data_IF_115200029406
#
_entry.id   IF_115200029406
#
_cell.length_a   1.000
_cell.length_b   1.000
_cell.length_c   1.000
_cell.angle_alpha   90.00
_cell.angle_beta   90.00
_cell.angle_gamma   90.00
#
_symmetry.space_group_name_H-M   'P 1'
#
loop_
_entity.id
_entity.type
_entity.pdbx_description
1 polymer ?
#
# COMPACT_ATOMS: atom_id res chain seq x y z
N UNK A 1 -26.62 24.87 -21.69
CA UNK A 1 -26.96 23.47 -21.59
C UNK A 1 -25.56 22.70 -20.10
N UNK A 2 -26.12 21.93 -19.45
CA UNK A 2 -25.29 21.39 -18.64
C UNK A 2 -24.65 20.06 -19.36
N UNK A 3 -22.58 19.70 -19.03
CA UNK A 3 -22.47 19.03 -19.66
C UNK A 3 -23.05 17.66 -18.96
N UNK A 4 -22.92 16.44 -19.97
CA UNK A 4 -23.62 15.13 -19.69
C UNK A 4 -22.21 14.32 -18.52
N UNK A 5 -21.36 14.91 -18.49
CA UNK A 5 -20.39 14.27 -17.90
C UNK A 5 -19.48 14.65 -16.13
N UNK A 6 -20.64 15.69 -15.67
CA UNK A 6 -19.74 16.24 -14.40
C UNK A 6 -20.27 15.30 -13.56
N UNK A 7 -20.35 14.09 -13.33
CA UNK A 7 -20.88 13.52 -12.36
C UNK A 7 -19.21 12.74 -11.51
N UNK A 8 -18.79 14.06 -10.65
CA UNK A 8 -17.92 14.01 -9.29
C UNK A 8 -18.24 12.52 -8.17
N UNK A 9 -17.07 12.31 -7.51
CA UNK A 9 -17.08 11.80 -6.99
C UNK A 9 -16.68 12.08 -5.34
N UNK A 10 -17.56 11.43 -4.39
CA UNK A 10 -16.46 11.64 -3.28
C UNK A 10 -16.14 11.12 -2.91
N UNK A 11 -14.67 11.27 -2.00
CA UNK A 11 -13.38 10.65 -1.54
C UNK A 11 -14.23 10.01 -0.64
N UNK A 12 -13.53 8.55 -0.59
CA UNK A 12 -13.65 7.45 1.17
C UNK A 12 -13.05 8.15 2.20
N UNK A 13 -13.39 7.89 3.40
CA UNK A 13 -12.60 8.51 4.69
C UNK A 13 -11.01 8.14 4.75
N UNK A 14 -10.65 7.18 3.91
CA UNK A 14 -9.80 7.03 3.74
C UNK A 14 -8.57 8.06 3.00
N UNK A 15 -9.12 8.24 1.29
CA UNK A 15 -8.55 9.09 0.17
C UNK A 15 -9.26 10.51 1.04
N UNK A 16 -9.99 10.85 2.10
CA UNK A 16 -9.97 12.43 2.72
C UNK A 16 -8.91 12.63 3.34
N UNK A 17 -8.32 11.55 3.90
CA UNK A 17 -6.84 11.85 4.93
C UNK A 17 -5.73 11.61 4.00
N UNK A 18 -5.61 10.93 3.18
CA UNK A 18 -4.62 11.00 2.44
C UNK A 18 -4.39 12.47 1.44
N UNK A 19 -5.31 12.82 1.00
CA UNK A 19 -5.22 13.98 0.22
C UNK A 19 -4.85 15.26 1.42
N UNK A 20 -5.51 14.88 2.63
CA UNK A 20 -5.13 16.46 3.73
C UNK A 20 -3.63 16.21 4.38
N UNK A 21 -3.27 14.98 3.77
CA UNK A 21 -1.87 14.85 4.51
C UNK A 21 -0.44 14.76 3.40
N UNK A 22 -0.91 15.14 2.14
CA UNK A 22 0.27 14.71 1.20
C UNK A 22 0.96 16.36 1.22
N UNK A 23 2.19 16.05 1.57
CA UNK A 23 3.81 16.58 1.39
C UNK A 23 4.75 16.08 0.81
N UNK A 24 5.49 17.08 0.94
CA UNK A 24 6.91 16.29 -0.07
C UNK A 24 7.65 15.10 1.33
N UNK A 25 7.21 15.76 2.94
CA UNK A 25 7.80 14.29 3.47
C UNK A 25 7.07 13.46 3.59
N UNK A 26 6.15 13.20 2.48
CA UNK A 26 4.93 12.31 3.29
C UNK A 26 4.03 12.01 1.23
N UNK A 27 4.64 10.78 0.54
CA UNK A 27 3.68 11.15 -0.53
C UNK A 27 2.99 10.43 -0.78
N UNK A 28 2.14 9.58 -0.23
CA UNK A 28 1.00 8.74 -0.15
C UNK A 28 1.00 7.62 -1.17
N UNK A 29 1.68 7.32 -1.74
CA UNK A 29 1.61 6.48 -3.18
C UNK A 29 2.28 5.51 -2.74
N UNK A 30 2.19 4.67 -3.22
CA UNK A 30 2.43 2.75 -3.40
C UNK A 30 2.85 2.09 -5.01
N UNK A 31 4.10 2.00 -5.57
CA UNK A 31 3.81 1.25 -6.39
C UNK A 31 3.82 -0.60 -6.61
N UNK A 32 3.30 -0.35 -8.13
CA UNK A 32 3.42 -1.99 -8.17
C UNK A 32 3.99 -1.59 -9.60
N UNK A 33 5.27 -3.02 -9.53
CA UNK A 33 5.60 -3.29 -11.02
C UNK A 33 6.17 -5.17 -11.66
N UNK A 34 6.07 -4.91 -12.79
CA UNK A 34 6.18 -6.68 -13.47
C UNK A 34 7.84 -6.73 -13.90
N UNK A 35 8.00 -7.63 -13.87
CA UNK A 35 9.27 -8.20 -14.55
C UNK A 35 8.76 -8.73 -15.56
N UNK A 36 8.38 -8.15 -17.14
CA UNK A 36 8.25 -9.08 -18.67
C UNK A 36 9.80 -10.35 -18.75
N UNK A 37 9.19 -10.65 -19.70
CA UNK A 37 10.30 -12.06 -20.11
C UNK A 37 11.38 -11.26 -20.95
N UNK A 38 10.77 -10.15 -21.53
CA UNK A 38 10.83 -9.51 -23.09
C UNK A 38 10.70 -7.82 -22.78
N UNK A 39 12.15 -7.46 -23.20
CA UNK A 39 12.20 -6.03 -23.29
C UNK A 39 11.03 -5.40 -23.53
N UNK A 40 10.63 -4.01 -22.85
CA UNK A 40 9.15 -3.30 -23.07
C UNK A 40 8.68 -2.38 -24.23
N UNK A 41 8.04 -2.86 -25.22
CA UNK A 41 7.36 -1.84 -26.18
C UNK A 41 6.95 -0.44 -25.98
N UNK A 42 7.41 0.53 -26.05
CA UNK A 42 7.06 1.73 -24.84
C UNK A 42 6.13 2.31 -25.76
N UNK A 43 5.76 2.20 -26.87
CA UNK A 43 4.49 2.93 -27.87
C UNK A 43 3.18 1.84 -27.52
N UNK A 44 3.96 0.22 -27.53
CA UNK A 44 2.31 -0.72 -27.06
C UNK A 44 1.83 -0.27 -25.86
N UNK A 45 2.92 -0.58 -24.51
CA UNK A 45 2.23 0.00 -23.32
C UNK A 45 1.61 1.41 -23.36
N UNK A 46 1.81 2.81 -23.94
CA UNK A 46 1.22 3.74 -23.99
C UNK A 46 -0.33 3.55 -24.39
N UNK A 47 -0.10 2.91 -25.80
CA UNK A 47 -1.53 2.61 -26.22
C UNK A 47 -2.22 1.30 -25.27
N UNK A 48 -1.48 0.58 -24.41
CA UNK A 48 -2.61 -0.37 -23.20
C UNK A 48 -3.01 0.38 -22.49
N UNK A 49 -2.59 1.87 -21.95
CA UNK A 49 -2.91 2.40 -21.48
C UNK A 49 -3.77 3.53 -21.71
N UNK A 50 -3.88 3.87 -22.68
CA UNK A 50 -4.91 4.75 -23.61
C UNK A 50 -6.56 3.69 -23.28
N UNK A 51 -6.42 2.54 -23.76
CA UNK A 51 -7.54 1.43 -24.15
C UNK A 51 -7.73 1.20 -22.49
N UNK A 52 -7.00 1.08 -21.48
CA UNK A 52 -7.73 0.90 -19.98
C UNK A 52 -8.11 2.04 -19.48
N UNK A 53 -8.05 3.66 -19.35
CA UNK A 53 -8.22 4.18 -19.06
C UNK A 53 -9.80 4.77 -18.72
N UNK A 54 -10.76 4.15 -19.95
CA UNK A 54 -12.08 4.77 -20.10
C UNK A 54 -12.39 3.19 -19.21
N UNK A 55 -12.00 2.26 -19.09
CA UNK A 55 -12.81 0.90 -18.26
C UNK A 55 -12.73 1.46 -16.61
N UNK A 56 -11.53 2.38 -16.41
CA UNK A 56 -11.62 2.38 -15.01
C UNK A 56 -11.41 3.97 -14.52
N UNK A 57 -13.00 4.53 -14.49
CA UNK A 57 -13.10 5.63 -14.26
C UNK A 57 -12.85 6.03 -13.04
N UNK A 58 -12.73 5.48 -12.33
CA UNK A 58 -12.14 5.40 -10.82
C UNK A 58 -10.70 6.00 -10.46
N UNK A 59 -9.81 5.55 -12.00
CA UNK A 59 -8.65 5.81 -12.03
C UNK A 59 -8.34 6.99 -12.78
N UNK A 60 -9.12 7.58 -13.65
CA UNK A 60 -9.58 8.83 -14.38
C UNK A 60 -9.84 9.82 -13.90
N UNK A 61 -9.57 10.42 -13.01
CA UNK A 61 -9.79 11.13 -12.17
C UNK A 61 -8.67 12.32 -11.93
N UNK A 62 -8.74 13.62 -11.05
CA UNK A 62 -7.91 14.28 -10.76
C UNK A 62 -8.60 15.05 -9.04
N UNK A 63 -7.80 15.39 -8.69
CA UNK A 63 -8.39 15.82 -7.24
C UNK A 63 -8.55 17.48 -7.23
N UNK A 64 -10.02 17.86 -6.57
CA UNK A 64 -10.03 19.41 -6.56
C UNK A 64 -10.22 19.68 -5.20
N UNK A 65 -9.81 21.03 -4.89
CA UNK A 65 -9.73 21.14 -3.41
C UNK A 65 -11.23 22.33 -3.11
N UNK A 66 -12.49 21.72 -2.76
CA UNK A 66 -13.61 22.79 -2.57
C UNK A 66 -13.03 23.82 -0.91
N UNK A 67 -14.40 24.35 -1.13
CA UNK A 67 -14.01 25.20 0.22
C UNK A 67 -14.56 24.43 1.54
N UNK A 68 -14.76 22.94 1.67
CA UNK A 68 -15.32 22.42 2.67
C UNK A 68 -14.65 21.41 2.78
N UNK A 69 -14.23 20.29 0.95
CA UNK A 69 -14.19 19.02 0.91
C UNK A 69 -13.06 19.15 0.19
N UNK A 70 -12.22 18.26 -0.37
CA UNK A 70 -11.83 17.39 -1.66
C UNK A 70 -12.62 16.43 -2.42
N UNK A 71 -12.54 16.56 -3.58
CA UNK A 71 -13.45 15.85 -4.35
C UNK A 71 -12.72 15.34 -5.55
N UNK A 72 -13.24 14.18 -6.16
CA UNK A 72 -12.73 13.76 -7.44
C UNK A 72 -13.42 13.74 -8.34
N UNK A 73 -12.90 14.31 -9.57
CA UNK A 73 -14.28 14.91 -10.70
C UNK A 73 -13.08 14.18 -11.96
N UNK A 74 -14.09 13.76 -13.05
CA UNK A 74 -12.92 13.13 -14.36
C UNK A 74 -12.08 13.67 -14.93
N UNK A 75 -11.20 13.27 -15.24
CA UNK A 75 -9.91 13.91 -16.02
C UNK A 75 -9.68 13.57 -17.02
N UNK A 76 -9.97 14.74 -17.99
CA UNK A 76 -10.14 14.90 -19.65
C UNK A 76 -8.73 15.94 -20.17
N UNK A 77 -7.88 16.20 -19.05
CA UNK A 77 -6.44 16.88 -19.68
C UNK A 77 -6.20 15.28 -20.27
N UNK A 78 -5.07 15.77 -20.97
CA UNK A 78 -3.82 14.78 -21.89
C UNK A 78 -3.11 13.91 -20.93
N UNK A 79 -3.01 12.69 -21.59
CA UNK A 79 -2.70 11.70 -20.54
C UNK A 79 -3.40 10.52 -20.19
N UNK A 80 -2.68 9.52 -19.00
CA UNK A 80 -1.52 10.04 -18.27
C UNK A 80 -0.44 9.48 -19.71
N UNK A 81 0.72 9.74 -19.14
CA UNK A 81 1.94 9.53 -20.27
C UNK A 81 2.94 8.93 -19.91
N UNK A 82 3.57 7.56 -21.08
CA UNK A 82 3.96 6.58 -20.06
C UNK A 82 5.32 7.28 -19.88
N UNK A 83 6.47 7.31 -18.68
CA UNK A 83 7.40 7.67 -18.68
C UNK A 83 8.68 6.57 -18.05
N UNK A 84 9.83 7.21 -18.84
CA UNK A 84 11.02 6.13 -18.90
C UNK A 84 11.82 5.81 -16.97
N UNK A 85 11.57 5.39 -16.57
CA UNK A 85 12.07 4.77 -14.82
C UNK A 85 13.16 5.21 -14.58
N UNK A 86 13.92 6.60 -14.90
CA UNK A 86 15.02 6.91 -14.89
C UNK A 86 15.52 8.11 -12.98
N UNK A 87 13.89 8.33 -12.35
CA UNK A 87 13.94 8.56 -11.41
C UNK A 87 14.11 8.03 -10.10
N UNK A 88 14.27 8.26 -8.67
CA UNK A 88 13.49 7.69 -7.10
C UNK A 88 11.72 7.46 -7.70
N UNK A 89 11.70 6.03 -7.17
CA UNK A 89 10.40 5.84 -7.08
C UNK A 89 9.46 6.64 -6.42
N UNK A 90 7.55 6.60 -6.94
CA UNK A 90 6.82 7.16 -5.59
C UNK A 90 6.90 8.28 -4.93
N UNK A 91 7.29 9.52 -5.72
CA UNK A 91 7.76 10.43 -5.61
C UNK A 91 6.57 11.59 -5.54
N UNK A 92 6.17 12.58 -4.27
CA UNK A 92 4.89 13.15 -4.03
C UNK A 92 4.16 13.49 -5.37
N UNK A 93 3.13 13.45 -5.25
CA UNK A 93 2.01 13.87 -6.48
C UNK A 93 1.98 15.75 -5.75
N UNK A 94 1.97 15.92 -7.03
CA UNK A 94 1.91 17.58 -7.10
C UNK A 94 0.78 17.79 -7.63
N UNK A 95 -0.55 18.47 -7.75
CA UNK A 95 -1.71 17.70 -8.17
C UNK A 95 -2.13 18.82 -9.30
N UNK A 96 -0.80 19.73 -9.15
CA UNK A 96 -1.29 20.67 -10.66
C UNK A 96 -0.29 19.99 -11.75
N UNK A 97 0.83 19.38 -11.36
CA UNK A 97 1.46 18.88 -12.39
C UNK A 97 1.38 17.64 -12.51
N UNK A 98 1.77 17.08 -14.31
CA UNK A 98 1.51 16.03 -14.91
C UNK A 98 -0.14 15.68 -14.95
N UNK A 99 -0.58 16.82 -15.54
CA UNK A 99 -2.13 17.13 -16.14
C UNK A 99 -2.74 16.39 -14.97
N UNK A 100 -2.55 16.75 -13.56
CA UNK A 100 -3.65 15.99 -12.28
C UNK A 100 -3.95 14.85 -12.61
N UNK A 101 -3.35 13.99 -12.93
CA UNK A 101 -3.12 12.85 -12.93
C UNK A 101 -2.40 12.18 -11.89
N UNK A 102 -3.40 10.79 -11.03
CA UNK A 102 -3.28 10.77 -9.53
C UNK A 102 -2.84 9.10 -10.16
N UNK A 103 -2.64 8.94 -11.08
CA UNK A 103 -1.85 7.26 -11.54
C UNK A 103 -0.55 7.88 -12.24
N UNK A 104 0.35 7.33 -12.47
CA UNK A 104 1.52 7.14 -13.09
C UNK A 104 1.99 5.94 -13.30
N UNK A 105 2.53 5.86 -14.86
CA UNK A 105 3.42 4.42 -15.64
C UNK A 105 4.59 4.74 -16.23
N UNK A 106 5.55 3.63 -15.55
CA UNK A 106 6.72 4.01 -16.11
C UNK A 106 7.41 2.27 -16.71
N UNK A 107 8.34 2.39 -17.23
CA UNK A 107 8.82 1.91 -18.03
C UNK A 107 10.74 1.65 -17.55
N UNK A 108 11.10 0.68 -18.05
CA UNK A 108 12.50 0.56 -17.66
C UNK A 108 13.00 -0.99 -17.82
N UNK A 109 13.93 -1.11 -19.36
CA UNK A 109 13.68 -2.15 -20.02
C UNK A 109 12.78 -3.21 -19.71
N UNK A 110 12.77 -4.76 -19.05
CA UNK A 110 11.98 -5.57 -18.87
C UNK A 110 10.66 -5.44 -18.16
N UNK A 111 10.57 -3.75 -16.82
CA UNK A 111 10.16 -3.63 -16.06
C UNK A 111 8.81 -2.53 -16.45
N UNK A 112 7.40 -3.03 -16.08
CA UNK A 112 6.43 -2.03 -15.93
C UNK A 112 6.11 -1.69 -14.66
N UNK A 113 5.57 -0.54 -14.48
CA UNK A 113 5.49 -0.24 -13.12
C UNK A 113 4.36 0.98 -13.53
N UNK A 114 3.20 0.95 -12.22
CA UNK A 114 2.33 1.63 -12.07
C UNK A 114 2.31 2.27 -10.46
N UNK A 115 2.52 3.89 -10.16
CA UNK A 115 2.26 4.04 -9.24
C UNK A 115 1.05 4.94 -8.87
N UNK A 116 0.67 4.69 -7.94
CA UNK A 116 -1.18 4.91 -7.79
C UNK A 116 -1.18 5.65 -6.13
N UNK A 117 -1.71 6.73 -6.26
CA UNK A 117 -2.07 7.59 -5.12
C UNK A 117 -3.00 7.11 -4.38
N UNK A 118 -2.91 6.93 -3.27
CA UNK A 118 -3.49 5.99 -2.14
C UNK A 118 -5.07 6.56 -1.90
N UNK A 119 -5.40 7.78 -2.43
CA UNK A 119 -6.77 8.26 -2.55
C UNK A 119 -7.71 7.96 -3.58
N UNK A 120 -6.46 7.07 -4.02
CA UNK A 120 -7.84 6.45 -5.78
C UNK A 120 -8.29 5.11 -5.38
N UNK A 121 -7.20 4.51 -5.02
CA UNK A 121 -7.55 2.94 -4.70
C UNK A 121 -6.46 2.52 -3.57
N UNK A 122 -6.84 1.19 -2.73
CA UNK A 122 -6.02 0.30 -2.28
C UNK A 122 -5.14 -0.58 -3.06
N UNK A 123 -4.57 -1.40 -2.31
CA UNK A 123 -3.44 -2.27 -3.28
C UNK A 123 -4.44 -3.68 -3.79
N UNK A 124 -5.65 -3.76 -3.36
CA UNK A 124 -6.90 -4.60 -3.91
C UNK A 124 -7.21 -3.92 -5.42
N UNK A 125 -7.48 -2.82 -5.43
CA UNK A 125 -8.02 -2.31 -6.82
C UNK A 125 -6.84 -1.99 -7.45
N UNK A 126 -5.77 -1.63 -6.86
CA UNK A 126 -4.63 -1.32 -7.79
C UNK A 126 -3.88 -2.51 -9.00
N UNK A 127 -3.95 -3.91 -8.01
CA UNK A 127 -3.54 -4.97 -8.50
C UNK A 127 -4.93 -5.45 -9.63
N UNK A 128 -6.17 -5.45 -9.82
CA UNK A 128 -6.99 -5.68 -11.04
C UNK A 128 -6.88 -4.77 -11.93
N UNK A 129 -6.33 -3.00 -11.76
CA UNK A 129 -6.36 -2.31 -12.92
C UNK A 129 -5.02 -2.53 -13.68
N UNK A 130 -3.93 -2.92 -12.62
CA UNK A 130 -2.52 -3.61 -12.87
C UNK A 130 -2.44 -4.31 -13.89
N UNK A 131 -2.97 -6.19 -13.33
CA UNK A 131 -3.49 -7.06 -14.11
C UNK A 131 -3.89 -6.82 -15.70
N UNK A 132 -5.19 -6.08 -15.22
CA UNK A 132 -5.82 -5.51 -16.90
C UNK A 132 -5.00 -5.14 -17.74
N UNK A 133 -3.69 -4.12 -17.04
CA UNK A 133 -3.59 -3.13 -17.77
C UNK A 133 -2.19 -4.20 -18.27
N UNK A 134 -1.45 -4.67 -17.71
CA UNK A 134 -0.44 -6.21 -17.99
C UNK A 134 -0.81 -7.07 -19.38
N UNK A 135 -2.17 -7.47 -19.27
CA UNK A 135 -2.84 -8.09 -20.44
C UNK A 135 -3.29 -7.63 -22.16
N UNK A 136 -3.75 -6.07 -21.66
CA UNK A 136 -3.75 -5.27 -22.70
C UNK A 136 -2.65 -5.08 -23.22
N UNK A 137 -1.67 -4.96 -22.78
CA UNK A 137 -0.26 -5.08 -23.22
C UNK A 137 0.31 -6.33 -23.88
N UNK A 138 -0.19 -7.17 -23.78
CA UNK A 138 0.71 -8.57 -23.96
C UNK A 138 -0.49 -8.87 -25.55
N UNK A 139 -1.82 -8.46 -25.39
CA UNK A 139 -2.69 -8.54 -26.39
C UNK A 139 -1.73 -7.80 -27.86
N UNK A 140 -1.57 -6.51 -27.42
CA UNK A 140 -0.90 -5.21 -28.50
C UNK A 140 0.42 -5.53 -29.00
N UNK A 141 1.35 -6.61 -28.13
CA UNK A 141 2.30 -7.65 -28.72
C UNK A 141 1.94 -8.89 -29.18
N UNK A 142 0.69 -9.25 -29.34
CA UNK A 142 0.51 -10.11 -30.04
C UNK A 142 0.25 -11.60 -29.21
N UNK A 143 -0.12 -11.29 -27.68
CA UNK A 143 -0.29 -12.87 -26.76
C UNK A 143 -1.48 -12.86 -26.32
N UNK A 144 -2.64 -13.55 -26.63
CA UNK A 144 -3.85 -14.05 -26.53
C UNK A 144 -4.18 -14.11 -25.47
N UNK A 145 -4.62 -12.75 -24.77
CA UNK A 145 -5.11 -13.21 -23.47
C UNK A 145 -6.34 -13.10 -22.90
N UNK A 146 -7.08 -14.02 -22.83
CA UNK A 146 -8.70 -13.61 -22.28
C UNK A 146 -8.92 -12.79 -20.93
N UNK A 147 -10.30 -12.46 -21.43
CA UNK A 147 -10.64 -11.55 -19.82
C UNK A 147 -11.15 -12.85 -18.66
N UNK A 148 -11.17 -12.01 -18.17
CA UNK A 148 -11.45 -13.28 -16.27
C UNK A 148 -9.88 -13.55 -15.77
N UNK A 149 -10.51 -14.25 -14.80
CA UNK A 149 -8.99 -14.43 -13.75
C UNK A 149 -8.67 -13.10 -13.19
N UNK A 150 -9.60 -12.39 -12.96
CA UNK A 150 -9.10 -10.72 -12.70
C UNK A 150 -8.75 -9.70 -13.44
N UNK A 151 -8.66 -10.26 -15.00
CA UNK A 151 -8.45 -9.27 -16.01
C UNK A 151 -9.57 -8.51 -16.32
N UNK A 152 -10.13 -7.59 -16.16
CA UNK A 152 -11.45 -7.18 -16.70
C UNK A 152 -11.95 -6.73 -17.98
N UNK A 153 -12.44 -6.77 -18.78
CA UNK A 153 -12.88 -7.32 -20.21
C UNK A 153 -13.00 -5.47 -20.87
N UNK A 154 -12.41 -4.96 -21.50
CA UNK A 154 -12.32 -3.50 -22.14
C UNK A 154 -13.23 -3.04 -22.97
N UNK A 155 -14.30 -3.77 -23.43
CA UNK A 155 -15.52 -3.60 -23.81
C UNK A 155 -16.54 -3.68 -23.02
N UNK A 156 -16.58 -4.01 -21.45
CA UNK A 156 -17.97 -4.13 -21.01
C UNK A 156 -18.18 -2.45 -20.00
N UNK A 157 -18.72 -1.77 -19.97
CA UNK A 157 -18.58 -0.60 -19.26
C UNK A 157 -18.73 -0.80 -17.67
N UNK A 158 -17.77 -0.16 -17.22
CA UNK A 158 -17.61 -0.53 -15.75
C UNK A 158 -18.68 -0.20 -14.86
N UNK A 159 -19.00 -0.96 -13.75
CA UNK A 159 -19.81 -1.38 -13.01
C UNK A 159 -20.32 -0.36 -11.51
N UNK A 160 -21.42 -0.03 -11.26
CA UNK A 160 -22.08 1.13 -10.09
C UNK A 160 -21.04 0.03 -8.73
N UNK A 161 -20.64 -0.91 -8.65
CA UNK A 161 -20.45 -1.57 -7.36
C UNK A 161 -18.44 -1.26 -8.01
N UNK A 162 -18.01 -1.42 -8.92
CA UNK A 162 -16.62 -1.48 -8.95
C UNK A 162 -16.37 0.37 -8.26
N UNK A 163 -17.51 1.18 -8.49
CA UNK A 163 -17.53 2.60 -7.79
C UNK A 163 -17.57 3.05 -6.24
N UNK A 164 -18.25 2.07 -5.79
CA UNK A 164 -18.92 2.26 -4.90
C UNK A 164 -17.70 2.43 -3.57
N UNK A 165 -18.62 3.28 -2.11
CA UNK A 165 -17.54 3.55 -1.18
C UNK A 165 -18.27 2.41 0.07
N UNK A 166 -17.18 0.89 -0.01
CA UNK A 166 -17.83 -0.07 0.23
C UNK A 166 -18.04 0.47 2.13
N UNK A 167 -17.11 1.15 2.57
CA UNK A 167 -16.86 1.61 3.62
C UNK A 167 -18.48 2.25 4.35
N UNK A 168 -19.10 3.03 3.47
CA UNK A 168 -20.25 3.50 3.57
C UNK A 168 -21.28 2.93 3.57
N UNK A 169 -21.49 1.90 2.70
CA UNK A 169 -22.23 0.55 2.50
C UNK A 169 -21.85 -0.31 3.79
N UNK A 170 -21.21 -0.27 4.26
CA UNK A 170 -20.81 -1.64 5.53
C UNK A 170 -20.68 -0.57 6.48
N UNK A 171 -20.60 0.33 6.89
CA UNK A 171 -20.77 0.56 8.31
C UNK A 171 -21.51 0.39 9.49
N UNK A 172 -21.04 -0.31 10.27
CA UNK A 172 -22.32 -0.64 11.55
C UNK A 172 -22.42 0.29 11.97
N UNK A 173 -23.65 -0.25 13.56
CA UNK A 173 -24.05 0.44 14.79
C UNK A 173 -23.05 0.98 15.78
N UNK A 174 -21.77 -0.07 15.97
CA UNK A 174 -20.89 0.05 16.50
C UNK A 174 -19.66 0.64 16.45
N UNK A 175 -18.94 1.87 16.61
CA UNK A 175 -17.70 2.29 15.98
C UNK A 175 -17.06 2.41 17.72
N UNK A 176 -15.10 2.05 17.25
CA UNK A 176 -14.44 2.11 18.23
C UNK A 176 -14.35 3.42 18.49
N UNK A 177 -14.64 3.93 19.73
CA UNK A 177 -13.73 5.34 19.58
C UNK A 177 -12.54 5.80 19.66
N UNK A 178 -11.66 6.93 19.65
CA UNK A 178 -10.62 7.46 20.12
C UNK A 178 -9.67 6.67 20.60
N UNK A 179 -9.16 5.37 20.43
CA UNK A 179 -8.51 4.88 21.32
C UNK A 179 -6.93 5.51 21.36
N UNK A 180 -6.71 6.08 22.97
CA UNK A 180 -5.16 6.57 22.96
C UNK A 180 -4.13 5.68 22.81
N UNK A 181 -3.35 5.20 21.94
CA UNK A 181 -2.69 3.87 21.65
C UNK A 181 -1.36 4.52 22.41
N UNK A 182 -0.34 3.30 23.13
CA UNK A 182 1.17 3.99 23.37
C UNK A 182 1.52 4.17 22.18
N UNK A 183 2.86 5.24 22.19
CA UNK A 183 3.39 5.28 21.75
C UNK A 183 5.01 4.27 21.21
N UNK A 184 4.69 3.98 20.25
CA UNK A 184 5.74 2.82 19.80
C UNK A 184 6.61 3.68 19.81
N UNK A 185 7.78 2.85 19.60
CA UNK A 185 9.75 2.96 19.19
C UNK A 185 9.22 3.21 17.44
N UNK A 186 10.22 4.71 17.43
CA UNK A 186 10.45 4.86 16.26
C UNK A 186 11.91 4.34 15.68
N UNK A 187 11.86 3.87 14.65
CA UNK A 187 13.18 3.61 14.17
C UNK A 187 14.18 5.06 14.02
N UNK A 188 15.16 4.74 14.54
CA UNK A 188 16.00 6.15 14.44
C UNK A 188 17.06 6.01 13.46
N UNK A 189 17.81 7.06 12.78
CA UNK A 189 18.60 6.82 11.96
C UNK A 189 18.72 8.68 11.20
N UNK A 190 19.64 8.62 10.54
CA UNK A 190 19.82 9.66 9.74
C UNK A 190 19.19 10.12 8.50
N UNK A 191 18.36 11.23 8.24
CA UNK A 191 17.88 11.51 7.37
C UNK A 191 18.74 11.84 5.99
N UNK A 192 18.54 11.24 4.63
CA UNK A 192 18.93 11.75 3.83
C UNK A 192 18.76 12.95 3.13
N UNK A 193 20.01 13.86 2.61
CA UNK A 193 19.56 15.12 2.06
C UNK A 193 18.32 14.78 0.87
N UNK A 194 17.96 15.84 0.70
CA UNK A 194 16.74 16.50 -0.14
C UNK A 194 15.83 15.00 -0.38
N UNK A 195 15.51 14.14 0.92
CA UNK A 195 14.76 12.98 0.72
C UNK A 195 14.60 12.11 0.28
N UNK A 196 16.09 11.75 -0.29
CA UNK A 196 16.55 10.86 -0.98
C UNK A 196 15.90 9.52 -0.96
N UNK A 197 15.40 8.95 -1.56
CA UNK A 197 14.77 7.50 -1.29
C UNK A 197 15.35 6.47 -1.52
N UNK A 198 15.54 5.87 -0.54
CA UNK A 198 15.82 3.78 -0.50
C UNK A 198 15.26 3.00 -0.94
N UNK A 199 15.60 1.74 -1.74
CA UNK A 199 14.87 0.81 -1.94
C UNK A 199 15.80 -0.25 -1.87
N UNK A 200 15.50 -1.22 -0.73
CA UNK A 200 15.94 -2.45 -0.73
C UNK A 200 15.33 -3.68 -0.58
N UNK A 201 15.52 -4.68 -2.34
CA UNK A 201 14.51 -5.78 -2.39
C UNK A 201 15.13 -7.10 -1.85
N UNK A 202 14.61 -8.17 -0.78
CA UNK A 202 15.21 -9.00 -0.66
C UNK A 202 14.30 -10.07 -1.43
N UNK A 203 14.51 -10.83 -2.60
CA UNK A 203 14.49 -12.22 -3.36
C UNK A 203 14.01 -13.54 -2.47
N UNK A 204 13.21 -14.16 -2.31
CA UNK A 204 13.49 -15.31 -1.10
C UNK A 204 12.54 -16.30 -1.84
N UNK A 205 12.84 -17.60 -1.99
CA UNK A 205 12.10 -18.89 -2.21
C UNK A 205 10.70 -18.87 -1.27
N UNK A 206 9.47 -18.79 -1.57
CA UNK A 206 8.47 -18.76 -0.94
C UNK A 206 8.03 -20.26 -0.58
N UNK A 207 8.29 -21.12 -1.55
CA UNK A 207 8.48 -22.73 -0.06
C UNK A 207 8.95 -22.58 0.60
N UNK A 208 10.12 -22.03 0.91
CA UNK A 208 11.47 -22.31 2.01
C UNK A 208 10.78 -21.60 3.16
N UNK A 209 10.21 -19.86 2.52
CA UNK A 209 9.34 -18.78 3.45
C UNK A 209 8.12 -19.61 4.37
N UNK A 210 7.58 -20.24 3.50
CA UNK A 210 6.01 -21.30 3.60
C UNK A 210 6.51 -22.36 5.11
N UNK A 211 7.87 -23.14 4.97
CA UNK A 211 8.24 -23.86 5.28
C UNK A 211 7.91 -23.35 7.16
N UNK A 212 9.53 -22.22 7.30
CA UNK A 212 9.58 -21.75 8.25
C UNK A 212 8.18 -21.34 9.06
N UNK A 213 7.23 -20.36 8.35
CA UNK A 213 6.12 -19.91 9.19
C UNK A 213 5.49 -21.23 9.68
N UNK A 214 5.08 -22.58 8.86
CA UNK A 214 4.33 -23.54 9.34
C UNK A 214 5.15 -23.80 10.28
N UNK A 215 6.33 -24.44 10.72
CA UNK A 215 7.31 -24.71 12.01
C UNK A 215 6.83 -24.40 13.53
N UNK A 216 6.27 -22.40 12.94
CA UNK A 216 5.55 -21.77 14.29
C UNK A 216 4.32 -21.47 13.89
N UNK A 217 3.28 -22.72 13.33
CA UNK A 217 1.87 -22.95 13.16
C UNK A 217 1.64 -21.04 12.83
N UNK A 218 2.27 -20.83 11.91
CA UNK A 218 1.95 -18.79 11.50
C UNK A 218 1.51 -18.99 10.36
N UNK A 219 1.15 -18.04 9.24
CA UNK A 219 0.98 -17.51 8.35
C UNK A 219 2.27 -16.60 7.39
N UNK A 220 2.55 -16.42 6.23
CA UNK A 220 3.46 -15.64 5.86
C UNK A 220 3.86 -14.45 6.92
N UNK A 221 2.31 -13.76 6.56
CA UNK A 221 2.20 -12.46 7.07
C UNK A 221 2.39 -12.35 8.75
N UNK A 222 1.86 -13.31 9.34
CA UNK A 222 2.14 -13.37 10.67
C UNK A 222 3.90 -13.90 10.90
N UNK A 223 4.34 -14.72 10.41
CA UNK A 223 5.80 -14.60 10.33
C UNK A 223 6.81 -13.65 10.11
N UNK A 224 6.55 -13.25 8.77
CA UNK A 224 7.45 -11.75 8.69
C UNK A 224 7.26 -10.58 9.23
N UNK A 225 5.88 -10.55 10.00
CA UNK A 225 5.59 -9.33 10.80
C UNK A 225 6.66 -9.70 12.18
N UNK A 226 6.68 -11.09 12.53
CA UNK A 226 7.23 -11.38 13.67
C UNK A 226 8.84 -10.91 13.90
N UNK A 227 9.11 -11.64 12.61
CA UNK A 227 10.72 -11.30 12.26
C UNK A 227 11.12 -9.75 12.22
N UNK A 228 9.93 -8.61 12.23
CA UNK A 228 10.29 -7.23 11.54
C UNK A 228 10.06 -7.15 12.95
N UNK A 229 9.02 -7.26 13.94
CA UNK A 229 9.35 -6.67 15.21
C UNK A 229 10.33 -7.30 16.00
N UNK A 230 11.12 -8.70 15.88
CA UNK A 230 12.03 -9.03 16.58
C UNK A 230 13.41 -8.25 16.41
N UNK A 231 13.99 -8.18 14.97
CA UNK A 231 14.72 -7.29 14.57
C UNK A 231 14.86 -6.01 14.95
N UNK A 232 13.58 -5.03 15.05
CA UNK A 232 12.83 -4.06 15.51
C UNK A 232 13.53 -3.81 17.05
N UNK A 233 12.75 -4.79 17.60
CA UNK A 233 13.48 -5.12 19.36
C UNK A 233 14.57 -5.00 19.61
N UNK A 234 15.54 -6.10 18.72
CA UNK A 234 16.94 -6.07 18.97
C UNK A 234 18.07 -4.73 18.48
N UNK A 235 17.05 -3.85 17.79
CA UNK A 235 17.88 -2.35 17.50
C UNK A 235 17.72 -1.49 18.74
N UNK A 236 15.96 -1.43 19.01
CA UNK A 236 16.07 -0.45 20.26
C UNK A 236 16.89 -1.06 21.39
N UNK A 237 17.52 -2.26 21.54
CA UNK A 237 18.13 -2.63 22.78
C UNK A 237 19.52 -2.25 22.35
N UNK A 238 19.66 -1.87 21.20
CA UNK A 238 21.33 -1.62 21.25
C UNK A 238 21.71 -0.06 20.93
N UNK A 239 19.97 0.67 21.31
CA UNK A 239 20.29 2.19 21.31
C UNK A 239 20.73 2.94 22.43
N UNK A 240 21.45 3.82 22.86
CA UNK A 240 21.35 4.74 23.96
C UNK A 240 21.39 6.22 23.84
N UNK A 241 20.24 6.79 24.85
CA UNK A 241 19.99 6.15 26.04
C UNK A 241 18.66 5.03 25.67
N UNK A 242 18.91 3.91 26.21
CA UNK A 242 17.81 3.07 25.45
C UNK A 242 16.59 3.43 26.33
N UNK A 243 15.08 3.43 25.80
CA UNK A 243 14.16 3.60 25.93
C UNK A 243 12.94 2.29 25.98
N UNK A 244 12.46 1.68 26.87
CA UNK A 244 11.53 0.71 26.69
C UNK A 244 10.06 1.63 25.75
N UNK A 245 9.94 0.85 24.83
CA UNK A 245 8.75 1.38 23.87
C UNK A 245 8.31 0.11 23.36
N UNK A 246 6.67 -0.15 22.85
CA UNK A 246 6.33 -1.00 22.26
C UNK A 246 6.97 -0.79 21.17
N UNK A 247 7.16 -2.09 20.01
CA UNK A 247 7.45 -2.17 18.85
C UNK A 247 6.13 -2.91 17.98
N UNK A 248 5.28 -1.87 17.65
CA UNK A 248 4.34 -2.64 16.77
C UNK A 248 4.12 -1.78 15.53
N UNK A 249 3.63 -2.70 14.52
CA UNK A 249 3.47 -2.56 12.86
C UNK A 249 1.80 -2.12 12.55
N UNK A 250 2.13 -1.98 11.90
CA UNK A 250 0.56 -0.86 10.84
C UNK A 250 0.44 -2.29 9.58
N UNK A 251 0.26 -3.02 10.05
CA UNK A 251 -0.98 -4.49 8.85
C UNK A 251 -2.24 -3.82 8.64
N UNK A 252 -1.94 -3.37 7.12
CA UNK A 252 -3.32 -2.91 6.43
C UNK A 252 -3.88 -4.92 5.99
N UNK A 253 -5.59 -4.52 6.27
CA UNK A 253 -6.10 -5.83 6.13
C UNK A 253 -6.92 -5.56 4.39
N UNK A 254 -7.20 -6.63 3.74
CA UNK A 254 -8.11 -6.21 2.75
C UNK A 254 -9.68 -7.02 3.21
N UNK A 255 -10.73 -5.88 3.49
CA UNK A 255 -11.94 -6.14 3.86
C UNK A 255 -12.86 -6.70 2.98
N UNK A 256 -12.28 -6.88 1.75
CA UNK A 256 -13.11 -7.53 0.44
C UNK A 256 -13.65 -9.02 1.22
N UNK A 257 -12.43 -9.70 2.16
CA UNK A 257 -12.76 -11.30 2.18
C UNK A 257 -13.94 -11.01 3.23
N UNK A 258 -14.01 -9.95 3.92
CA UNK A 258 -15.28 -9.82 5.13
C UNK A 258 -16.01 -9.27 5.04
N UNK A 259 -16.49 -8.88 3.74
CA UNK A 259 -17.26 -7.64 3.34
C UNK A 259 -17.40 -7.72 2.01
N UNK A 260 -18.08 -8.34 1.08
CA UNK A 260 -18.00 -8.96 -0.45
C UNK A 260 -18.24 -7.53 -0.94
N UNK A 261 -17.31 -7.07 -1.59
CA UNK A 261 -17.33 -5.75 -2.17
C UNK A 261 -16.55 -6.09 -3.76
N UNK A 262 -16.81 -5.48 -5.25
CA UNK A 262 -16.18 -5.31 -5.83
C UNK A 262 -15.63 -4.41 -6.19
N UNK A 263 -15.88 -3.16 -5.26
CA UNK A 263 -15.16 -1.52 -5.18
C UNK A 263 -13.12 -1.53 -5.48
N UNK A 264 -13.51 -1.20 -6.73
CA UNK A 264 -11.81 -0.87 -7.13
C UNK A 264 -11.25 0.08 -6.09
N UNK A 265 -12.10 0.76 -5.47
CA UNK A 265 -11.48 1.96 -4.61
C UNK A 265 -10.92 1.60 -2.82
N UNK A 266 -11.06 2.38 -2.00
CA UNK A 266 -9.95 2.03 -1.17
C UNK A 266 -11.06 0.80 0.29
N UNK A 267 -10.63 -0.05 0.08
CA UNK A 267 -11.24 -1.11 0.79
C UNK A 267 -10.65 -1.76 2.26
N UNK A 268 -9.90 -1.08 3.29
CA UNK A 268 -8.76 -1.46 3.65
C UNK A 268 -9.01 -1.23 5.34
N UNK A 269 -9.08 -2.30 6.24
CA UNK A 269 -8.22 -1.44 7.73
C UNK A 269 -7.01 -1.48 8.01
N UNK A 270 -6.84 -0.94 9.19
CA UNK A 270 -5.47 -1.81 9.62
C UNK A 270 -5.45 -2.29 11.18
N UNK A 271 -4.89 -3.34 11.62
CA UNK A 271 -4.43 -3.76 12.44
C UNK A 271 -2.59 -3.53 13.22
N UNK A 272 -2.66 -3.84 14.38
CA UNK A 272 -1.58 -3.53 14.98
C UNK A 272 -1.11 -4.73 16.04
N UNK A 273 -0.49 -5.47 15.43
CA UNK A 273 0.36 -6.27 16.64
C UNK A 273 1.60 -5.99 16.52
N UNK A 274 1.64 -5.96 18.53
CA UNK A 274 2.77 -5.27 19.30
C UNK A 274 3.20 -6.10 20.25
N UNK A 275 4.70 -5.66 20.18
CA UNK A 275 5.35 -6.23 21.51
C UNK A 275 6.22 -4.98 22.53
N UNK A 276 5.09 -5.34 23.46
CA UNK A 276 5.93 -4.30 24.57
C UNK A 276 7.22 -4.50 25.52
N UNK A 277 8.43 -4.27 25.59
CA UNK A 277 9.18 -4.78 25.99
C UNK A 277 9.40 -4.57 27.74
N UNK A 278 8.46 -3.45 28.43
CA UNK A 278 8.25 -3.26 29.38
C UNK A 278 7.84 -4.37 29.93
N UNK A 279 7.16 -5.62 29.60
CA UNK A 279 6.68 -6.82 30.09
C UNK A 279 8.03 -7.78 30.18
N UNK A 280 9.20 -7.56 29.82
CA UNK A 280 10.19 -8.62 29.80
C UNK A 280 10.70 -8.71 28.50
N UNK A 281 11.77 -9.68 28.32
CA UNK A 281 12.28 -10.26 27.21
C UNK A 281 11.36 -11.37 26.55
N UNK A 282 11.53 -11.30 25.42
CA UNK A 282 10.50 -12.43 24.40
C UNK A 282 11.95 -12.91 23.26
N UNK A 283 11.41 -14.33 23.24
CA UNK A 283 12.23 -15.43 22.51
C UNK A 283 11.09 -14.67 21.33
N UNK A 284 12.25 -15.35 19.86
CA UNK A 284 11.32 -15.21 18.58
C UNK A 284 9.92 -16.08 18.63
N UNK A 285 10.13 -17.62 19.27
CA UNK A 285 8.61 -17.90 19.25
C UNK A 285 7.49 -17.33 19.65
N UNK A 286 7.92 -16.94 20.87
CA UNK A 286 7.05 -16.22 22.04
C UNK A 286 6.24 -15.22 21.01
N UNK A 287 7.38 -14.44 20.48
CA UNK A 287 6.85 -12.88 19.57
C UNK A 287 6.22 -13.58 18.47
N UNK A 288 6.01 -14.81 17.85
CA UNK A 288 5.72 -14.92 16.90
C UNK A 288 4.47 -15.90 17.02
N UNK A 289 3.94 -16.37 18.05
CA UNK A 289 3.22 -16.83 19.58
C UNK A 289 1.96 -15.40 19.55
N UNK A 290 2.71 -14.57 20.23
CA UNK A 290 1.70 -13.03 20.39
C UNK A 290 1.13 -12.40 19.39
N UNK A 291 2.12 -12.18 18.01
CA UNK A 291 1.46 -12.00 16.90
C UNK A 291 0.41 -13.01 15.94
N UNK A 292 0.54 -13.78 16.16
CA UNK A 292 -0.42 -14.87 15.64
C UNK A 292 -1.75 -14.77 16.69
N UNK A 293 -1.72 -14.15 17.69
CA UNK A 293 -2.74 -14.71 18.33
C UNK A 293 -3.14 -13.26 18.64
N UNK A 294 -2.62 -12.19 18.40
CA UNK A 294 -3.35 -11.01 18.54
C UNK A 294 -3.90 -10.90 16.95
N UNK A 295 -3.38 -11.13 15.75
CA UNK A 295 -4.09 -11.16 14.53
C UNK A 295 -5.40 -11.61 14.42
N UNK A 296 -5.63 -13.49 15.07
CA UNK A 296 -6.77 -14.05 15.33
C UNK A 296 -7.53 -13.48 15.88
N UNK A 297 -7.16 -12.26 16.85
CA UNK A 297 -8.34 -12.12 17.98
C UNK A 297 -8.62 -10.74 17.60
N UNK A 298 -7.98 -9.89 16.37
CA UNK A 298 -8.80 -8.57 16.21
C UNK A 298 -8.87 -8.50 14.50
N UNK A 299 -8.30 -9.80 13.84
CA UNK A 299 -9.25 -10.21 12.40
C UNK A 299 -10.10 -10.89 12.18
N UNK A 300 -11.56 -10.01 12.65
CA UNK A 300 -12.92 -10.58 12.83
C UNK A 300 -13.86 -9.67 12.04
N UNK A 301 -15.19 -10.04 11.73
CA UNK A 301 -16.17 -9.35 10.94
C UNK A 301 -16.20 -8.17 11.84
N UNK A 302 -16.61 -8.30 13.18
CA UNK A 302 -17.30 -7.52 14.24
C UNK A 302 -16.12 -6.22 14.12
N UNK A 303 -14.76 -6.57 14.96
CA UNK A 303 -13.87 -5.97 15.27
C UNK A 303 -13.17 -4.86 13.94
N UNK A 304 -13.38 -5.17 12.79
CA UNK A 304 -13.40 -4.30 11.17
C UNK A 304 -13.94 -3.62 10.96
N UNK A 305 -15.28 -3.97 11.27
CA UNK A 305 -16.28 -3.31 11.04
C UNK A 305 -16.42 -2.00 11.85
N UNK A 306 -16.23 -2.41 13.40
CA UNK A 306 -16.32 -1.69 14.44
C UNK A 306 -14.90 -0.06 14.09
N UNK A 307 -13.87 -0.61 13.55
CA UNK A 307 -12.73 0.03 13.38
C UNK A 307 -12.89 0.93 12.12
N UNK A 308 -13.51 0.88 11.02
CA UNK A 308 -14.24 1.75 9.75
C UNK A 308 -15.48 1.98 10.05
N UNK A 309 -16.18 2.11 10.52
CA UNK A 309 -17.22 2.62 10.95
C UNK A 309 -16.97 3.58 12.00
N UNK A 310 -15.70 4.15 12.39
CA UNK A 310 -15.27 4.98 13.40
C UNK A 310 -14.75 6.09 12.71
N UNK A 311 -14.09 6.14 11.43
CA UNK A 311 -13.77 7.08 10.44
C UNK A 311 -14.94 7.20 9.74
N UNK A 312 -15.77 6.69 8.97
CA UNK A 312 -16.91 7.18 8.08
C UNK A 312 -17.32 8.08 9.20
N UNK A 313 -18.25 7.34 10.41
CA UNK A 313 -18.78 8.79 11.74
C UNK A 313 -18.02 9.92 11.83
N UNK A 314 -16.31 9.90 11.57
CA UNK A 314 -15.83 10.91 12.07
C UNK A 314 -16.26 11.51 10.53
N UNK A 315 -15.98 11.34 9.13
CA UNK A 315 -15.86 12.12 8.38
C UNK A 315 -17.38 12.26 7.32
N UNK A 316 -18.67 11.59 8.30
CA UNK A 316 -19.85 12.22 7.97
C UNK A 316 -20.02 13.46 9.14
N UNK A 317 -19.62 13.37 10.36
CA UNK A 317 -19.72 14.59 11.13
C UNK A 317 -20.42 15.53 10.66
N UNK A 318 -21.44 16.21 10.82
CA UNK A 318 -21.83 17.80 10.43
C UNK A 318 -21.26 18.77 10.99
N UNK A 319 -20.69 19.13 12.04
CA UNK A 319 -20.15 19.98 12.56
C UNK A 319 -18.79 20.03 11.79
N UNK A 320 -17.82 18.68 11.61
CA UNK A 320 -16.63 18.95 10.75
C UNK A 320 -17.22 18.77 9.86
N UNK A 321 -17.99 18.61 8.76
CA UNK A 321 -18.10 19.37 7.21
C UNK A 321 -18.67 20.68 7.04
N UNK A 322 -18.57 21.34 8.15
CA UNK A 322 -18.78 23.23 7.80
C UNK A 322 -17.47 23.80 8.34
N UNK A 323 -16.44 22.98 8.88
CA UNK A 323 -15.27 23.76 8.54
C UNK A 323 -14.76 23.87 7.35
N UNK A 324 -13.76 24.87 7.19
CA UNK A 324 -13.25 25.07 5.81
C UNK A 324 -11.91 24.28 5.65
N UNK A 325 -11.86 23.79 4.73
CA UNK A 325 -10.42 22.65 4.13
C UNK A 325 -8.80 23.24 4.68
N UNK A 326 -8.77 24.66 4.62
CA UNK A 326 -7.60 25.44 4.86
C UNK A 326 -7.57 25.20 6.58
N UNK A 327 -8.44 25.30 7.01
CA UNK A 327 -8.62 24.92 8.94
C UNK A 327 -9.09 23.54 9.51
N UNK A 328 -9.39 22.70 8.07
CA UNK A 328 -9.43 21.30 8.63
C UNK A 328 -7.93 20.63 8.42
N UNK A 329 -7.27 20.92 7.52
CA UNK A 329 -5.86 20.25 7.15
C UNK A 329 -5.04 20.51 8.09
N UNK A 330 -4.83 21.41 8.76
CA UNK A 330 -3.83 21.40 9.76
C UNK A 330 -3.96 20.43 11.07
N UNK A 331 -5.05 20.56 11.35
CA UNK A 331 -5.92 19.85 11.86
C UNK A 331 -6.22 18.44 12.13
N UNK A 332 -6.15 18.01 10.79
CA UNK A 332 -6.13 16.61 10.40
C UNK A 332 -4.99 15.96 10.58
N UNK A 333 -4.22 16.64 9.97
CA UNK A 333 -2.18 16.20 9.89
C UNK A 333 -2.18 16.43 11.06
N UNK A 334 -2.34 17.16 12.37
CA UNK A 334 -1.75 17.44 13.62
C UNK A 334 -2.46 15.58 14.50
N UNK A 335 -3.81 15.43 14.14
CA UNK A 335 -4.40 14.42 14.63
C UNK A 335 -3.85 13.33 14.30
N UNK A 336 -3.75 13.04 12.58
CA UNK A 336 -2.74 11.58 11.70
C UNK A 336 -1.74 11.37 13.15
N UNK A 337 -0.85 12.80 12.75
CA UNK A 337 0.63 12.69 13.79
C UNK A 337 0.63 12.29 14.79
N UNK A 338 -0.57 12.93 15.61
CA UNK A 338 -0.63 12.31 17.54
C UNK A 338 -1.04 10.80 17.13
N UNK A 339 -1.95 10.23 16.80
CA UNK A 339 -2.93 9.24 16.36
C UNK A 339 -2.71 7.95 15.72
N UNK A 340 -2.55 8.30 14.35
CA UNK A 340 -2.35 7.67 13.37
C UNK A 340 -1.05 7.07 13.04
N UNK A 341 -0.18 7.96 13.32
CA UNK A 341 1.32 7.29 12.86
C UNK A 341 2.41 6.76 14.10
N UNK A 342 1.92 8.07 15.23
CA UNK A 342 2.87 7.42 16.39
C UNK A 342 2.82 6.23 17.12
N UNK A 343 1.75 5.40 17.13
CA UNK A 343 1.30 4.01 17.33
C UNK A 343 2.22 2.99 16.61
N UNK A 344 3.09 3.32 15.80
CA UNK A 344 3.67 1.95 15.03
C UNK A 344 4.85 2.60 14.81
N UNK A 345 5.74 1.63 14.45
CA UNK A 345 7.06 1.38 14.44
C UNK A 345 7.48 0.94 12.75
N UNK A 346 6.83 0.61 12.29
CA UNK A 346 6.99 0.19 10.83
C UNK A 346 5.56 -0.37 9.79
N UNK A 347 5.28 0.27 9.30
CA UNK A 347 4.50 -0.41 7.89
C UNK A 347 4.62 -1.51 7.51
N UNK A 348 4.04 -2.87 7.88
CA UNK A 348 3.93 -3.70 6.77
C UNK A 348 2.84 -4.37 6.19
N UNK A 349 2.88 -4.35 4.56
CA UNK A 349 1.88 -4.83 4.04
C UNK A 349 2.42 -5.87 3.27
N UNK A 350 1.25 -7.07 2.66
CA UNK A 350 1.29 -7.60 1.94
C UNK A 350 0.01 -8.18 1.24
N UNK A 351 -0.15 -7.66 -0.19
CA UNK A 351 -1.14 -7.91 -0.69
C UNK A 351 -1.39 -9.55 -0.87
N UNK A 352 -0.23 -10.64 -1.08
CA UNK A 352 -0.37 -11.57 -0.85
C UNK A 352 0.09 -12.13 -2.62
N UNK A 353 -0.28 -12.98 -3.48
CA UNK A 353 -0.03 -13.49 -4.46
C UNK A 353 -0.40 -12.44 -5.51
N UNK A 354 0.84 -12.09 -6.33
CA UNK A 354 0.05 -11.68 -7.92
C UNK A 354 0.12 -12.54 -8.65
N UNK A 355 -1.42 -13.12 -9.03
CA UNK A 355 -1.85 -14.21 -9.79
C UNK A 355 -2.06 -13.61 -10.90
N UNK A 356 -1.82 -14.11 -12.19
CA UNK A 356 -2.49 -13.69 -13.50
C UNK A 356 -3.03 -14.83 -14.15
N UNK A 357 -3.73 -14.98 -15.58
CA UNK A 357 -4.06 -16.00 -16.13
C UNK A 357 -3.24 -16.90 -16.58
N UNK A 358 -3.13 -17.99 -16.96
CA UNK A 358 -2.16 -18.99 -17.37
C UNK A 358 -1.29 -18.32 -18.62
N UNK A 359 -2.07 -17.62 -19.92
CA UNK A 359 -2.02 -17.04 -20.86
C UNK A 359 -0.25 -16.11 -20.46
N UNK A 360 -0.99 -15.17 -19.10
CA UNK A 360 -0.01 -14.39 -19.35
C UNK A 360 1.60 -14.95 -18.68
N UNK A 361 1.68 -15.91 -17.67
CA UNK A 361 2.50 -16.30 -17.20
C UNK A 361 3.96 -16.63 -17.77
N UNK A 362 3.94 -16.90 -18.76
CA UNK A 362 5.08 -17.33 -19.51
C UNK A 362 5.90 -15.68 -20.25
N UNK A 363 5.35 -14.90 -20.06
CA UNK A 363 5.50 -13.61 -20.22
C UNK A 363 5.79 -12.66 -19.18
N UNK A 364 6.04 -12.95 -17.50
CA UNK A 364 6.45 -12.63 -16.49
C UNK A 364 7.40 -12.99 -15.56
N UNK A 365 8.12 -12.82 -15.14
CA UNK A 365 8.98 -13.31 -14.24
C UNK A 365 9.39 -12.55 -12.54
N UNK A 366 8.23 -11.80 -12.38
CA UNK A 366 8.09 -11.32 -11.60
C UNK A 366 7.09 -10.18 -10.83
N UNK A 367 6.80 -10.17 -9.80
CA UNK A 367 6.38 -8.75 -9.50
C UNK A 367 7.04 -8.26 -8.01
N UNK A 368 6.61 -6.87 -8.00
CA UNK A 368 7.03 -6.06 -7.39
C UNK A 368 6.17 -5.03 -6.32
N UNK A 369 6.28 -4.91 -5.38
CA UNK A 369 5.55 -3.64 -4.21
C UNK A 369 6.54 -2.75 -3.79
N UNK A 370 6.22 -1.39 -3.96
CA UNK A 370 7.16 -0.24 -3.18
C UNK A 370 6.17 0.31 -2.43
N UNK A 371 6.29 1.10 -0.92
CA UNK A 371 5.55 1.70 -0.04
C UNK A 371 6.53 3.12 -0.17
N UNK A 372 5.61 4.08 -0.98
CA UNK A 372 6.48 5.61 -0.88
C UNK A 372 6.98 5.99 0.40
N UNK A 373 7.44 7.17 0.78
CA UNK A 373 7.99 7.53 1.64
C UNK A 373 7.35 8.22 2.61
N UNK A 374 7.41 8.18 3.43
CA UNK A 374 6.86 8.75 5.42
C UNK A 374 8.15 9.12 6.10
N UNK A 375 7.62 10.15 6.66
CA UNK A 375 8.85 10.37 7.61
C UNK A 375 8.49 10.05 9.18
N UNK A 376 7.32 9.52 8.82
CA UNK A 376 6.48 8.72 10.23
C UNK A 376 5.96 7.51 9.94
N UNK A 377 5.97 6.15 10.30
CA UNK A 377 6.91 5.40 10.68
C UNK A 377 7.87 5.91 9.62
N UNK A 378 9.40 5.51 10.03
CA UNK A 378 10.60 5.87 9.21
C UNK A 378 10.72 4.90 8.18
N UNK A 379 9.91 3.24 8.56
CA UNK A 379 10.11 2.17 7.95
C UNK A 379 9.19 1.60 7.49
N UNK A 380 9.61 1.70 6.01
CA UNK A 380 8.08 1.35 5.54
C UNK A 380 8.75 -0.53 5.07
N UNK A 381 7.81 -1.81 5.22
CA UNK A 381 8.31 -2.76 4.69
C UNK A 381 6.72 -3.43 3.73
N UNK A 382 6.84 -3.60 2.54
CA UNK A 382 6.03 -4.50 2.05
C UNK A 382 6.47 -5.68 1.18
N UNK A 383 5.85 -6.54 1.17
CA UNK A 383 6.14 -8.18 0.35
C UNK A 383 5.26 -8.32 -0.88
N UNK A 384 5.37 -9.20 -1.64
CA UNK A 384 4.64 -9.71 -3.01
C UNK A 384 4.80 -11.05 -3.16
N UNK A 385 4.27 -12.34 -3.61
CA UNK A 385 4.82 -13.22 -4.54
C UNK A 385 4.15 -13.42 -5.53
N UNK A 386 5.14 -14.08 -6.62
CA UNK A 386 5.25 -14.05 -7.61
C UNK A 386 5.41 -15.86 -8.48
N UNK A 387 4.79 -16.68 -8.68
CA UNK A 387 5.31 -18.00 -8.88
C UNK A 387 5.91 -18.45 -7.20
N UNK A 388 7.08 -19.23 -6.95
CA UNK A 388 8.07 -19.49 -5.90
C UNK A 388 8.83 -18.34 -5.41
N UNK A 389 8.67 -17.40 -5.85
CA UNK A 389 9.52 -15.58 -5.61
C UNK A 389 8.62 -15.08 -4.59
N UNK A 390 8.79 -14.85 -3.39
CA UNK A 390 8.45 -13.18 -2.91
C UNK A 390 9.82 -12.23 -2.36
N UNK A 391 9.27 -11.50 -2.89
CA UNK A 391 9.96 -10.16 -2.78
C UNK A 391 9.58 -9.42 -1.39
N UNK A 392 9.96 -9.29 -1.17
CA UNK A 392 10.40 -8.25 0.19
C UNK A 392 10.78 -6.93 0.11
N UNK A 393 10.60 -5.97 -0.13
CA UNK A 393 10.34 -4.32 -0.10
C UNK A 393 11.00 -3.51 0.81
N UNK A 394 12.11 -3.44 0.93
CA UNK A 394 12.67 -1.89 2.36
C UNK A 394 12.58 -0.79 1.55
N UNK A 395 11.89 0.58 2.19
CA UNK A 395 12.07 1.55 1.97
C UNK A 395 12.08 2.66 2.65
N UNK A 396 12.52 3.85 2.33
CA UNK A 396 12.77 4.83 3.42
C UNK A 396 13.92 5.77 2.91
N UNK A 397 13.95 6.79 3.51
CA UNK A 397 14.39 8.24 3.56
C UNK A 397 15.51 7.90 4.48
N UNK A 398 16.23 7.14 4.72
CA UNK A 398 17.35 7.30 6.03
C UNK A 398 18.54 6.56 5.36
N UNK A 399 19.60 6.92 5.67
CA UNK A 399 21.33 6.98 5.75
C UNK A 399 21.40 5.44 6.01
N UNK A 400 21.11 4.64 6.52
CA UNK A 400 21.04 3.18 7.59
C UNK A 400 20.59 2.25 7.50
N UNK A 401 21.17 0.89 6.73
CA UNK A 401 20.17 0.17 6.38
C UNK A 401 20.77 -0.84 7.33
N UNK A 402 20.50 -1.02 8.88
CA UNK A 402 20.60 -1.62 9.83
C UNK A 402 19.49 -2.59 10.21
N UNK A 403 18.12 -2.24 9.84
CA UNK A 403 16.77 -2.47 9.99
C UNK A 403 16.79 -3.77 8.57
N UNK A 404 16.99 -3.51 7.37
CA UNK A 404 16.69 -4.50 6.15
C UNK A 404 17.64 -5.20 6.60
N UNK A 405 19.01 -4.56 6.41
CA UNK A 405 20.21 -5.80 6.96
C UNK A 405 19.94 -7.11 7.97
N UNK A 406 18.97 -6.85 9.19
CA UNK A 406 19.58 -7.54 10.49
C UNK A 406 17.92 -8.07 10.05
N UNK A 407 16.76 -7.76 8.95
CA UNK A 407 16.05 -8.17 8.85
C UNK A 407 16.26 -9.60 8.13
N UNK A 408 17.41 -9.09 6.43
CA UNK A 408 17.44 -10.74 5.93
C UNK A 408 18.21 -11.12 6.70
N UNK A 409 19.19 -10.70 7.29
CA UNK A 409 20.41 -11.80 7.81
C UNK A 409 19.55 -12.71 8.58
N UNK A 410 18.43 -11.78 9.70
CA UNK A 410 17.62 -13.07 10.19
C UNK A 410 16.79 -14.52 9.69
N UNK A 411 16.19 -13.92 8.30
CA UNK A 411 15.86 -15.06 7.57
C UNK A 411 16.64 -16.31 7.04
N UNK A 412 18.30 -15.43 6.63
CA UNK A 412 19.62 -16.55 6.62
C UNK A 412 19.62 -17.35 7.23
N UNK A 413 20.22 -17.15 8.61
CA UNK A 413 19.96 -17.71 9.64
C UNK A 413 18.90 -18.79 9.84
N UNK A 414 17.77 -18.52 9.63
CA UNK A 414 16.61 -19.13 9.29
C UNK A 414 16.55 -20.47 8.67
N UNK A 415 17.76 -20.48 7.67
CA UNK A 415 18.24 -21.09 6.33
C UNK A 415 17.07 -21.10 5.72
N UNK A 416 16.66 -19.58 5.16
CA UNK A 416 16.25 -19.27 3.74
C UNK A 416 17.27 -17.92 3.14
N UNK A 417 17.51 -18.60 2.06
CA UNK A 417 18.16 -17.98 0.87
C UNK A 417 17.90 -16.71 0.72
N UNK A 418 18.44 -15.55 0.22
CA UNK A 418 18.11 -14.32 0.50
C UNK A 418 18.91 -14.06 -0.78
N UNK A 419 18.26 -13.24 -2.32
CA UNK A 419 19.16 -12.70 -3.08
C UNK A 419 18.97 -10.94 -2.86
N UNK A 420 19.67 -10.22 -2.44
CA UNK A 420 19.57 -8.43 -2.66
C UNK A 420 19.87 -7.54 -3.23
N UNK A 421 18.54 -6.55 -4.38
CA UNK A 421 19.11 -5.26 -5.03
C UNK A 421 18.73 -4.41 -4.03
N UNK A 422 19.29 -3.50 -4.12
CA UNK A 422 19.04 -1.91 -4.25
C UNK A 422 19.72 -1.16 -4.67
N UNK A 423 19.16 0.79 -4.83
CA UNK A 423 19.62 1.45 -5.34
C UNK A 423 20.66 2.16 -4.69
N UNK A 424 21.15 1.61 -3.54
CA UNK A 424 21.66 2.51 -3.25
C UNK A 424 23.35 2.17 -3.73
#
# INVERSE_FOLDING_TARGET
>A
MARPDSKWYKLDSAGILYSALQKEEYSAIYRFSARMEREVDPAALQRAIDRCMPRFPSFAVRIRKGLFWYYLEPNHAPGPFLKEDVSDPCQPVRFREDNGWLVRFYYYRERISVEVFNALSDGGGAIVFFRTLLAEYLRLTGVDVPAGNGVLDLNEPPREEELEDAYARYAGRHAFGLRRLPRAYQNTGTPEPFYTFHVTMGFVPLSRLREQAKKHNASITEYLSAVLIHVILEKQKRERPYRERPVALAVPINLRAWFPSETLRNFITTVRPYIDPALGDYTFPEIVSQVRHFMKLHINRQELQAAFTGNVRFTENFALRLIPVVLKNPVMALNYRLFGVRPYSCTYTNPGAFTVPPEMAAHIRGAEVILGQATVPRCHCASISYGDTMEITFAGTQAETDTERDFFRFLVREGIPVRVESNR
#
